data_IF_052480642914
#
_entry.id   IF_052480642914
#
_cell.length_a   1.000
_cell.length_b   1.000
_cell.length_c   1.000
_cell.angle_alpha   90.00
_cell.angle_beta   90.00
_cell.angle_gamma   90.00
#
_symmetry.space_group_name_H-M   'P 1'
#
loop_
_entity.id
_entity.type
_entity.pdbx_description
1 polymer ?
#
# COMPACT_ATOMS: atom_id res chain seq x y z
N UNK A 1 34.12 -32.66 26.38
CA UNK A 1 32.80 -33.12 27.13
C UNK A 1 31.77 -32.51 26.11
N UNK A 2 30.73 -32.87 25.17
CA UNK A 2 29.82 -33.56 25.30
C UNK A 2 29.00 -33.50 26.30
N UNK A 3 27.58 -33.50 26.06
CA UNK A 3 26.65 -34.06 24.97
C UNK A 3 24.92 -32.53 24.71
N UNK A 4 24.02 -32.22 24.34
CA UNK A 4 23.82 -32.97 22.87
C UNK A 4 22.35 -32.47 22.33
N UNK A 5 22.56 -32.09 20.98
CA UNK A 5 20.97 -32.10 20.12
C UNK A 5 20.42 -30.79 20.59
N UNK A 6 19.61 -30.40 19.61
CA UNK A 6 19.30 -30.45 18.09
C UNK A 6 19.72 -29.70 17.30
N UNK A 7 20.02 -30.36 15.88
CA UNK A 7 20.13 -30.18 14.74
C UNK A 7 18.98 -31.65 14.22
N UNK A 8 17.96 -31.52 13.70
CA UNK A 8 16.84 -32.40 12.47
C UNK A 8 15.30 -32.03 12.57
N UNK A 9 15.59 -31.82 11.49
CA UNK A 9 14.16 -31.50 10.10
C UNK A 9 14.99 -31.70 8.86
N UNK A 10 15.61 -32.02 8.45
CA UNK A 10 16.05 -32.28 7.11
C UNK A 10 16.48 -33.77 6.37
N UNK A 11 15.19 -34.94 6.39
CA UNK A 11 15.57 -36.05 6.49
C UNK A 11 14.37 -37.29 6.40
N UNK A 12 13.28 -36.84 6.08
CA UNK A 12 12.16 -37.95 6.21
C UNK A 12 11.37 -37.69 4.59
N UNK A 13 11.85 -37.67 3.77
CA UNK A 13 10.78 -37.98 2.35
C UNK A 13 11.71 -39.10 1.42
N UNK A 14 12.39 -39.96 1.71
CA UNK A 14 12.88 -41.26 1.22
C UNK A 14 12.31 -42.38 1.90
N UNK A 15 11.35 -43.49 1.50
CA UNK A 15 11.16 -44.86 1.83
C UNK A 15 9.92 -44.33 2.92
N UNK A 16 8.32 -44.24 1.68
CA UNK A 16 7.99 -45.50 1.75
C UNK A 16 7.32 -45.67 0.16
N UNK A 17 7.75 -46.78 -0.46
CA UNK A 17 6.74 -47.67 -1.25
C UNK A 17 6.87 -48.71 -1.66
N UNK A 18 6.24 -49.78 -1.01
CA UNK A 18 6.71 -51.22 -0.99
C UNK A 18 6.42 -51.87 -2.07
N UNK A 19 7.54 -52.12 -2.83
CA UNK A 19 7.48 -53.32 -4.37
C UNK A 19 6.35 -54.10 -4.36
N UNK A 20 5.43 -53.86 -4.88
CA UNK A 20 4.72 -55.05 -5.74
C UNK A 20 4.32 -54.87 -6.99
N UNK A 21 5.06 -55.39 -7.80
CA UNK A 21 5.16 -55.45 -9.32
C UNK A 21 4.03 -56.15 -9.53
N UNK A 22 2.84 -55.91 -9.44
CA UNK A 22 1.84 -56.36 -10.37
C UNK A 22 1.65 -56.55 -11.46
N UNK A 23 2.06 -57.68 -12.27
CA UNK A 23 1.90 -58.12 -14.35
C UNK A 23 1.12 -57.08 -14.18
N UNK A 24 0.90 -56.02 -14.96
CA UNK A 24 -0.04 -55.37 -15.74
C UNK A 24 0.14 -56.32 -17.21
N UNK A 25 -1.10 -57.19 -17.16
CA UNK A 25 -1.65 -57.83 -18.46
C UNK A 25 -1.63 -56.13 -19.18
N UNK A 26 -0.56 -56.11 -20.37
CA UNK A 26 -1.26 -54.94 -21.06
C UNK A 26 -2.46 -55.64 -22.23
N UNK A 27 -3.71 -54.72 -22.03
CA UNK A 27 -4.85 -55.39 -22.91
C UNK A 27 -4.35 -55.33 -24.52
N UNK A 28 -4.36 -56.46 -24.64
CA UNK A 28 -4.05 -56.65 -26.05
C UNK A 28 -4.35 -55.55 -27.01
N UNK A 29 -3.21 -54.96 -27.93
CA UNK A 29 -3.04 -54.09 -28.84
C UNK A 29 -3.88 -54.51 -29.91
N UNK A 30 -4.90 -53.18 -29.65
CA UNK A 30 -5.91 -53.42 -31.18
C UNK A 30 -4.93 -52.67 -31.44
N UNK A 31 -4.59 -53.20 -32.66
CA UNK A 31 -3.65 -52.21 -34.06
C UNK A 31 -5.07 -51.14 -34.63
N UNK A 32 -5.05 -50.17 -33.86
CA UNK A 32 -5.59 -49.15 -35.19
C UNK A 32 -5.03 -49.24 -36.64
N UNK A 33 -5.37 -49.03 -37.48
CA UNK A 33 -4.98 -48.94 -39.12
C UNK A 33 -4.33 -48.22 -38.90
N UNK A 34 -3.13 -48.16 -39.34
CA UNK A 34 -2.25 -47.29 -39.54
C UNK A 34 -2.46 -45.48 -40.38
N UNK A 35 -3.72 -45.90 -41.31
CA UNK A 35 -4.61 -44.88 -41.73
C UNK A 35 -4.86 -44.03 -40.45
N UNK A 36 -5.74 -44.43 -39.63
CA UNK A 36 -6.00 -43.72 -38.64
C UNK A 36 -5.49 -42.73 -37.93
N UNK A 37 -3.82 -43.12 -37.48
CA UNK A 37 -2.89 -42.86 -36.83
C UNK A 37 -2.32 -41.59 -37.50
N UNK A 38 -2.31 -41.75 -38.63
CA UNK A 38 -1.17 -41.03 -39.76
C UNK A 38 -2.33 -39.12 -39.67
N UNK A 39 -3.61 -39.46 -39.53
CA UNK A 39 -4.77 -38.47 -39.77
C UNK A 39 -4.98 -37.45 -38.46
N UNK A 40 -4.67 -38.37 -37.26
CA UNK A 40 -3.94 -37.80 -35.80
C UNK A 40 -2.89 -36.93 -36.04
N UNK A 41 -1.95 -37.77 -36.55
CA UNK A 41 -0.99 -36.43 -36.71
C UNK A 41 -0.74 -35.51 -37.74
N UNK A 42 -1.15 -35.92 -38.66
CA UNK A 42 -1.72 -34.39 -39.71
C UNK A 42 -2.53 -33.30 -38.98
N UNK A 43 -3.38 -34.11 -38.04
CA UNK A 43 -4.40 -33.01 -37.68
C UNK A 43 -3.57 -32.30 -36.52
N UNK A 44 -2.53 -32.55 -35.86
CA UNK A 44 -1.64 -32.33 -34.54
C UNK A 44 -0.67 -31.52 -35.19
N UNK A 45 -0.12 -31.60 -35.86
CA UNK A 45 0.61 -31.17 -37.09
C UNK A 45 0.06 -29.70 -37.80
N UNK A 46 -1.28 -29.94 -38.19
CA UNK A 46 -1.67 -28.17 -38.54
C UNK A 46 -2.44 -27.68 -37.34
N UNK A 47 -2.60 -27.99 -36.19
CA UNK A 47 -3.14 -27.36 -34.70
C UNK A 47 -1.73 -26.57 -34.36
N UNK A 48 -0.53 -27.79 -34.82
CA UNK A 48 0.67 -26.71 -33.94
C UNK A 48 1.29 -25.72 -35.24
N UNK A 49 1.28 -25.90 -36.26
CA UNK A 49 1.29 -24.42 -37.57
C UNK A 49 0.18 -23.82 -36.50
N UNK A 50 -0.60 -23.69 -37.16
CA UNK A 50 -1.97 -22.63 -36.38
C UNK A 50 -1.58 -21.86 -35.07
N UNK A 51 -1.67 -22.69 -33.93
CA UNK A 51 -0.60 -22.40 -32.78
C UNK A 51 0.61 -21.20 -32.96
N UNK A 52 1.45 -21.95 -33.83
CA UNK A 52 3.01 -20.76 -34.55
C UNK A 52 2.45 -19.67 -34.74
N UNK A 53 1.54 -19.83 -35.81
CA UNK A 53 1.45 -18.71 -36.66
C UNK A 53 0.62 -17.76 -35.62
N UNK A 54 -0.11 -17.96 -35.34
CA UNK A 54 -0.56 -16.68 -33.87
C UNK A 54 0.02 -16.33 -33.14
N UNK A 55 0.75 -17.21 -32.64
CA UNK A 55 2.47 -17.05 -31.61
C UNK A 55 3.05 -15.46 -32.91
N UNK A 56 3.30 -15.77 -33.93
CA UNK A 56 4.08 -14.83 -34.66
C UNK A 56 2.99 -13.94 -34.96
N UNK A 57 1.89 -13.77 -35.08
CA UNK A 57 0.55 -12.99 -35.29
C UNK A 57 0.81 -11.65 -34.45
N UNK A 58 0.67 -12.28 -33.39
CA UNK A 58 0.70 -11.68 -31.74
C UNK A 58 1.98 -10.81 -31.49
N UNK A 59 3.39 -11.46 -31.61
CA UNK A 59 4.73 -11.14 -31.77
C UNK A 59 4.39 -9.61 -32.82
N UNK A 60 4.22 -10.00 -33.91
CA UNK A 60 4.59 -8.55 -34.83
C UNK A 60 3.66 -7.77 -34.39
N UNK A 61 2.35 -7.93 -33.77
CA UNK A 61 1.51 -6.68 -33.69
C UNK A 61 2.11 -5.79 -32.27
N UNK A 62 2.58 -6.76 -31.26
CA UNK A 62 3.24 -6.29 -30.15
C UNK A 62 4.38 -5.28 -30.65
N UNK A 63 5.09 -5.47 -31.60
CA UNK A 63 6.16 -4.98 -31.81
C UNK A 63 6.23 -3.40 -32.53
N UNK A 64 4.78 -3.84 -33.88
CA UNK A 64 4.06 -2.57 -34.44
C UNK A 64 3.90 -1.44 -33.08
N UNK A 65 3.04 -2.16 -32.30
CA UNK A 65 2.48 -0.81 -30.94
C UNK A 65 3.43 -0.16 -30.07
N UNK A 66 4.87 -1.70 -30.09
CA UNK A 66 5.85 -0.36 -29.53
C UNK A 66 6.41 0.34 -30.14
N UNK A 67 6.49 0.19 -31.13
CA UNK A 67 7.44 1.44 -32.56
C UNK A 67 6.29 2.33 -32.07
N UNK A 68 4.93 2.46 -32.22
CA UNK A 68 3.72 3.36 -32.62
C UNK A 68 4.22 4.18 -30.75
N UNK A 69 4.17 3.28 -29.54
CA UNK A 69 4.78 3.59 -28.38
C UNK A 69 5.96 4.80 -28.42
N UNK A 70 6.79 3.91 -28.57
CA UNK A 70 8.10 4.85 -29.14
C UNK A 70 7.82 6.09 -29.47
N UNK A 71 7.28 6.38 -31.23
CA UNK A 71 7.17 7.17 -31.89
C UNK A 71 6.44 7.93 -31.05
N UNK A 72 5.42 8.01 -30.24
CA UNK A 72 4.42 8.71 -29.35
C UNK A 72 5.28 9.38 -28.22
N UNK A 73 6.40 8.35 -27.40
CA UNK A 73 7.41 9.32 -26.22
C UNK A 73 8.30 10.21 -27.19
N UNK A 74 8.83 9.77 -28.33
CA UNK A 74 9.99 10.46 -29.43
C UNK A 74 9.38 11.88 -29.43
N UNK A 75 8.08 11.92 -30.22
CA UNK A 75 7.78 13.55 -30.22
C UNK A 75 7.43 14.14 -29.08
N UNK A 76 6.58 13.72 -27.86
CA UNK A 76 6.96 14.42 -26.46
C UNK A 76 8.11 14.88 -26.12
N UNK A 77 9.25 13.94 -26.45
CA UNK A 77 10.61 14.67 -25.96
C UNK A 77 10.92 15.96 -26.60
N UNK A 78 10.81 15.72 -27.90
CA UNK A 78 11.42 16.99 -28.87
C UNK A 78 10.43 18.12 -28.77
N UNK A 79 8.97 17.83 -28.31
CA UNK A 79 8.11 18.92 -27.93
C UNK A 79 7.91 20.17 -27.20
N UNK A 80 9.26 19.14 -25.93
CA UNK A 80 9.76 19.59 -25.17
C UNK A 80 8.64 20.76 -24.29
N UNK A 81 8.74 21.93 -24.44
CA UNK A 81 7.46 22.89 -23.97
C UNK A 81 5.76 22.35 -24.23
N UNK A 82 5.79 21.66 -25.51
CA UNK A 82 4.41 21.51 -25.73
C UNK A 82 4.13 19.85 -25.29
N UNK A 83 4.05 19.40 -24.07
CA UNK A 83 3.67 18.28 -23.12
C UNK A 83 2.19 18.17 -23.67
N UNK A 84 1.55 18.75 -23.98
CA UNK A 84 -0.02 18.84 -24.94
C UNK A 84 -0.19 18.12 -25.98
N UNK A 85 -0.11 16.65 -26.58
CA UNK A 85 -0.62 16.12 -27.07
C UNK A 85 -2.19 16.15 -27.43
N UNK A 86 -2.43 17.44 -28.36
CA UNK A 86 -4.39 17.52 -28.15
C UNK A 86 -4.75 16.12 -29.14
N UNK A 87 -5.75 15.79 -28.28
CA UNK A 87 -6.45 14.41 -28.85
C UNK A 87 -5.60 13.59 -28.45
N UNK A 88 -4.58 13.39 -27.71
CA UNK A 88 -4.16 11.74 -27.27
C UNK A 88 -4.44 11.49 -26.29
N UNK A 89 -5.26 10.37 -25.98
CA UNK A 89 -5.41 9.72 -24.50
C UNK A 89 -4.66 9.50 -23.51
N UNK A 90 -5.11 10.06 -21.91
CA UNK A 90 -3.94 9.96 -21.76
C UNK A 90 -3.46 8.85 -20.94
N UNK A 91 -4.42 7.33 -20.81
CA UNK A 91 -3.53 6.35 -21.15
C UNK A 91 -2.38 6.20 -21.51
N UNK A 92 -2.55 6.57 -22.87
CA UNK A 92 -1.63 5.95 -24.12
C UNK A 92 -0.21 6.60 -24.30
N UNK A 93 -0.36 8.46 -23.46
CA UNK A 93 0.96 8.98 -23.23
C UNK A 93 1.73 8.01 -21.74
N UNK A 94 0.76 7.67 -20.98
CA UNK A 94 1.17 6.81 -20.00
C UNK A 94 1.95 5.51 -20.40
N UNK A 95 1.32 5.17 -21.28
CA UNK A 95 1.88 3.64 -21.68
C UNK A 95 3.18 3.84 -22.48
N UNK A 96 3.49 4.85 -23.53
CA UNK A 96 4.76 5.78 -24.01
C UNK A 96 5.55 5.56 -22.93
N UNK A 97 5.63 6.26 -21.90
CA UNK A 97 6.95 6.51 -20.64
C UNK A 97 6.89 5.16 -19.98
N UNK A 98 5.86 4.42 -20.33
CA UNK A 98 6.32 2.68 -19.25
C UNK A 98 6.75 1.93 -20.45
N UNK A 99 6.90 2.47 -21.78
CA UNK A 99 7.61 1.49 -23.00
C UNK A 99 8.99 1.76 -22.30
N UNK A 100 9.59 3.11 -22.44
CA UNK A 100 11.02 3.31 -22.53
C UNK A 100 11.66 3.80 -20.81
N UNK A 101 10.12 3.57 -19.65
CA UNK A 101 10.60 3.15 -18.46
C UNK A 101 11.19 4.64 -17.90
N UNK A 102 10.49 5.60 -18.69
CA UNK A 102 11.24 7.37 -18.04
C UNK A 102 9.53 7.60 -17.09
N UNK A 103 9.81 6.89 -15.78
CA UNK A 103 8.97 7.57 -14.95
C UNK A 103 9.35 8.92 -15.08
N UNK A 104 10.55 9.67 -15.02
CA UNK A 104 10.70 11.06 -14.68
C UNK A 104 10.01 12.13 -15.82
N UNK A 105 9.75 11.75 -16.89
CA UNK A 105 9.21 12.11 -17.99
C UNK A 105 6.78 11.70 -17.53
N UNK A 106 7.05 10.48 -16.81
CA UNK A 106 5.62 10.65 -16.57
C UNK A 106 5.35 11.97 -15.49
N UNK A 107 5.91 12.10 -14.46
CA UNK A 107 5.88 13.31 -13.73
C UNK A 107 5.79 14.46 -14.24
N UNK A 108 6.75 14.96 -14.98
CA UNK A 108 6.54 16.09 -15.50
C UNK A 108 5.45 16.63 -16.65
N UNK A 109 5.11 15.43 -16.92
CA UNK A 109 3.17 15.18 -17.73
C UNK A 109 2.56 15.12 -16.87
N UNK A 110 2.11 14.35 -15.32
CA UNK A 110 1.27 14.53 -14.57
C UNK A 110 1.10 15.83 -13.66
N UNK A 111 2.62 16.58 -13.47
CA UNK A 111 2.67 17.87 -13.11
C UNK A 111 1.56 18.74 -14.05
N UNK A 112 2.43 18.92 -15.44
CA UNK A 112 1.64 19.73 -16.37
C UNK A 112 0.05 20.18 -16.91
N UNK A 113 -0.02 18.59 -16.57
CA UNK A 113 -1.51 18.18 -16.70
C UNK A 113 -2.42 18.67 -15.37
N UNK A 114 -1.17 18.76 -14.22
CA UNK A 114 -2.04 19.52 -13.06
C UNK A 114 -1.79 21.12 -12.81
N UNK A 115 -1.48 21.55 -13.64
CA UNK A 115 -1.10 22.74 -13.53
C UNK A 115 -2.24 23.88 -14.33
N UNK A 116 -2.99 23.40 -15.49
CA UNK A 116 -3.72 23.93 -16.17
C UNK A 116 -5.48 23.51 -15.86
N UNK A 117 -5.03 22.46 -14.29
CA UNK A 117 -6.77 21.93 -13.45
C UNK A 117 -6.88 22.18 -12.13
N UNK A 118 -7.69 21.63 -11.86
CA UNK A 118 -8.20 21.60 -10.22
C UNK A 118 -6.84 20.68 -9.72
N UNK A 119 -6.51 21.08 -8.29
CA UNK A 119 -5.84 19.49 -7.65
C UNK A 119 -6.61 18.90 -7.55
N UNK A 120 -5.81 17.68 -7.54
CA UNK A 120 -6.18 16.23 -7.62
C UNK A 120 -6.10 15.43 -8.71
N UNK A 121 -6.34 16.08 -9.98
CA UNK A 121 -6.77 16.50 -11.40
C UNK A 121 -5.80 15.24 -11.83
N UNK A 122 -4.66 15.21 -12.25
CA UNK A 122 -3.43 14.38 -12.61
C UNK A 122 -3.54 13.21 -11.82
N UNK A 123 -3.56 13.27 -10.41
CA UNK A 123 -3.81 11.56 -9.42
C UNK A 123 -5.20 10.58 -10.20
N UNK A 124 -5.99 11.60 -10.46
CA UNK A 124 -7.49 10.91 -10.90
C UNK A 124 -7.23 10.76 -11.95
N UNK A 125 -6.71 11.04 -12.88
CA UNK A 125 -6.37 10.63 -13.95
C UNK A 125 -5.39 9.62 -14.18
N UNK A 126 -4.26 9.60 -13.39
CA UNK A 126 -3.25 8.35 -13.00
C UNK A 126 -4.50 6.84 -12.80
N UNK A 127 -5.36 7.11 -11.74
CA UNK A 127 -6.10 6.23 -11.43
C UNK A 127 -6.85 5.68 -12.51
N UNK A 128 -7.89 6.80 -13.06
CA UNK A 128 -8.33 6.53 -14.35
C UNK A 128 -8.26 5.32 -15.38
N UNK A 129 -6.33 5.68 -15.38
CA UNK A 129 -5.85 5.40 -16.37
C UNK A 129 -5.32 3.99 -16.33
N UNK A 130 -5.34 3.37 -14.95
CA UNK A 130 -4.74 1.92 -14.09
C UNK A 130 -5.55 0.50 -15.28
N UNK A 131 -6.99 0.97 -15.32
CA UNK A 131 -7.39 -0.78 -16.09
C UNK A 131 -7.12 -0.29 -17.51
N UNK A 132 -7.15 0.89 -18.05
CA UNK A 132 -6.33 0.57 -19.52
C UNK A 132 -4.97 0.37 -19.43
N UNK A 133 -4.41 0.15 -18.59
CA UNK A 133 -3.07 -0.54 -18.72
C UNK A 133 -2.65 -1.50 -18.15
N UNK A 134 -3.53 -2.26 -17.05
CA UNK A 134 -3.71 -3.36 -16.34
C UNK A 134 -4.11 -4.06 -16.63
N UNK A 135 -4.98 -4.13 -18.10
CA UNK A 135 -6.34 -5.44 -18.30
C UNK A 135 -6.28 -5.05 -19.78
N UNK A 136 -6.12 -4.24 -20.32
CA UNK A 136 -5.64 -4.05 -21.74
C UNK A 136 -4.42 -4.09 -22.78
N UNK A 137 -4.53 -4.38 -23.78
CA UNK A 137 -3.59 -4.50 -24.74
C UNK A 137 -2.48 -4.20 -24.45
N UNK A 138 -2.16 -2.88 -23.78
CA UNK A 138 -0.80 -2.71 -23.12
C UNK A 138 -0.11 -3.23 -22.31
N UNK A 139 -0.74 -4.33 -21.48
CA UNK A 139 -0.26 -5.17 -20.59
C UNK A 139 0.42 -5.83 -21.13
N UNK A 140 0.04 -6.49 -22.01
CA UNK A 140 0.83 -7.78 -23.08
C UNK A 140 2.07 -7.55 -23.91
N UNK A 141 2.20 -5.70 -23.86
CA UNK A 141 3.25 -5.55 -24.43
C UNK A 141 4.63 -4.85 -23.52
N UNK A 142 3.87 -4.15 -22.78
CA UNK A 142 4.83 -3.35 -21.62
C UNK A 142 5.02 -4.71 -20.36
N UNK A 143 4.19 -5.54 -20.04
CA UNK A 143 4.59 -6.87 -18.77
C UNK A 143 4.08 -5.68 -17.71
N UNK A 144 3.83 -6.79 -16.33
CA UNK A 144 3.62 -6.26 -15.08
C UNK A 144 4.74 -6.01 -14.37
N UNK A 145 5.75 -6.08 -14.92
CA UNK A 145 6.99 -5.61 -14.27
C UNK A 145 7.04 -4.27 -14.63
N UNK A 146 7.08 -3.72 -15.87
CA UNK A 146 7.36 -2.26 -16.11
C UNK A 146 5.74 -1.51 -15.82
N UNK A 147 4.65 -1.95 -15.98
CA UNK A 147 3.48 -1.35 -15.31
C UNK A 147 3.47 -1.16 -13.80
N UNK A 148 3.17 -1.81 -13.14
CA UNK A 148 3.27 -2.13 -11.93
C UNK A 148 4.54 -1.14 -11.24
N UNK A 149 5.87 -1.39 -11.97
CA UNK A 149 7.13 -0.73 -11.10
C UNK A 149 7.10 0.52 -11.76
N UNK A 150 6.70 1.60 -12.62
CA UNK A 150 6.04 2.86 -12.89
C UNK A 150 5.13 3.14 -12.13
N UNK A 151 3.84 2.48 -12.02
CA UNK A 151 2.67 3.26 -10.80
C UNK A 151 3.20 3.53 -9.86
N UNK A 152 3.69 2.32 -9.77
CA UNK A 152 4.32 1.59 -7.56
C UNK A 152 4.87 3.47 -7.42
N UNK A 153 6.15 3.69 -8.38
CA UNK A 153 6.98 4.92 -7.60
C UNK A 153 6.03 6.14 -8.34
N UNK A 154 4.81 6.14 -8.90
CA UNK A 154 4.45 7.20 -9.21
C UNK A 154 3.28 7.48 -7.86
N UNK A 155 2.77 6.43 -7.78
CA UNK A 155 2.11 6.58 -5.97
C UNK A 155 2.62 6.26 -4.72
N UNK A 156 4.13 6.45 -4.82
CA UNK A 156 4.97 6.45 -3.80
C UNK A 156 5.37 8.17 -3.62
N UNK A 157 5.11 8.63 -4.87
CA UNK A 157 5.36 10.17 -5.03
C UNK A 157 4.27 11.33 -4.82
N UNK A 158 3.15 10.52 -5.60
CA UNK A 158 1.81 11.25 -5.71
C UNK A 158 0.60 10.97 -5.45
N UNK A 159 0.64 10.03 -4.64
CA UNK A 159 -0.65 9.18 -3.93
C UNK A 159 -0.46 8.88 -2.29
N UNK A 160 -1.71 8.73 -2.28
CA UNK A 160 -2.15 8.21 -0.82
C UNK A 160 -1.35 6.69 -0.72
N UNK A 161 -1.12 6.19 0.46
CA UNK A 161 -0.82 5.22 1.54
C UNK A 161 -1.97 3.80 0.88
N UNK A 162 -3.21 4.56 0.52
CA UNK A 162 -4.31 3.97 -0.03
C UNK A 162 -4.14 3.58 -1.58
N UNK A 163 -3.74 4.94 -1.96
CA UNK A 163 -3.11 3.65 -3.60
C UNK A 163 -2.10 3.02 -3.36
N UNK A 164 -1.05 3.17 -2.72
CA UNK A 164 -0.50 1.80 -2.97
C UNK A 164 -0.97 0.76 -2.57
N UNK A 165 -2.28 0.52 -1.01
CA UNK A 165 -2.39 -0.49 -0.43
C UNK A 165 -3.37 -1.27 -2.38
N UNK A 166 -4.69 -0.47 -2.39
CA UNK A 166 -4.69 -1.15 -3.69
C UNK A 166 -4.28 -1.39 -4.96
N UNK A 167 -2.73 -0.79 -5.40
CA UNK A 167 -2.20 -0.75 -6.31
C UNK A 167 -1.45 -2.59 -5.79
N UNK A 168 -1.12 -2.83 -4.87
CA UNK A 168 -0.69 -3.70 -4.07
C UNK A 168 -1.51 -4.97 -4.38
N UNK A 169 -2.79 -5.27 -3.84
CA UNK A 169 -4.04 -5.93 -4.23
C UNK A 169 -3.76 -6.42 -5.24
N UNK A 170 -4.68 -4.75 -6.08
CA UNK A 170 -4.27 -5.78 -8.06
C UNK A 170 -3.63 -6.42 -8.65
N UNK A 171 -2.08 -5.96 -8.58
CA UNK A 171 -0.88 -6.69 -8.75
C UNK A 171 -1.00 -8.38 -8.46
N UNK A 172 -1.34 -8.52 -7.23
CA UNK A 172 -1.23 -9.63 -6.33
C UNK A 172 -2.69 -10.39 -7.19
N UNK A 173 -3.67 -10.33 -7.05
CA UNK A 173 -4.66 -10.81 -7.97
C UNK A 173 -4.34 -11.17 -9.08
N UNK A 174 -3.25 -10.35 -9.87
CA UNK A 174 -2.91 -10.59 -11.09
C UNK A 174 -1.58 -11.93 -11.25
N UNK A 175 -1.18 -11.51 -9.91
CA UNK A 175 -0.04 -12.32 -10.08
C UNK A 175 1.48 -11.81 -10.30
N UNK A 176 0.99 -10.99 -10.46
CA UNK A 176 1.93 -10.09 -11.04
C UNK A 176 3.70 -9.95 -10.83
N UNK A 177 3.67 -9.93 -9.27
CA UNK A 177 5.04 -10.88 -8.88
C UNK A 177 5.43 -12.20 -8.59
N UNK A 178 6.95 -12.33 -9.24
CA UNK A 178 7.53 -13.37 -9.68
C UNK A 178 8.73 -13.57 -8.92
N UNK A 179 9.16 -12.32 -8.74
CA UNK A 179 10.41 -12.64 -8.03
C UNK A 179 10.69 -11.39 -6.58
N UNK A 180 11.59 -11.81 -5.95
CA UNK A 180 11.97 -10.75 -4.53
C UNK A 180 11.84 -9.62 -5.07
N UNK A 181 12.46 -9.00 -5.86
CA UNK A 181 12.77 -7.75 -6.38
C UNK A 181 11.40 -6.83 -6.24
N UNK A 182 10.42 -7.69 -6.89
CA UNK A 182 9.10 -7.05 -6.78
C UNK A 182 8.42 -6.36 -5.45
N UNK A 183 8.97 -7.53 -4.34
CA UNK A 183 8.59 -7.36 -3.04
C UNK A 183 9.53 -6.45 -2.49
N UNK A 184 10.58 -6.61 -2.60
CA UNK A 184 11.44 -5.30 -2.17
C UNK A 184 10.73 -3.59 -2.23
N UNK A 185 10.83 -3.53 -3.66
CA UNK A 185 10.48 -2.46 -4.27
C UNK A 185 8.65 -1.82 -3.84
N UNK A 186 8.05 -2.75 -3.41
CA UNK A 186 6.64 -2.64 -2.33
C UNK A 186 6.90 -2.21 -1.18
N UNK A 187 7.89 -3.08 -0.57
CA UNK A 187 7.95 -2.75 1.09
C UNK A 187 8.52 -1.75 1.04
N UNK A 188 9.47 -0.92 0.48
CA UNK A 188 10.38 0.03 0.14
C UNK A 188 9.48 1.26 0.34
N UNK A 189 8.32 1.16 -1.20
CA UNK A 189 6.97 2.27 -1.29
C UNK A 189 6.44 2.59 0.08
N UNK A 190 6.11 1.51 0.36
CA UNK A 190 5.06 1.83 1.48
C UNK A 190 6.22 2.36 3.25
N UNK A 191 7.38 1.60 3.29
CA UNK A 191 7.97 2.46 4.03
C UNK A 191 8.21 3.55 4.21
N UNK A 192 8.58 4.01 2.35
CA UNK A 192 8.71 5.45 2.15
C UNK A 192 7.63 6.57 2.36
N UNK A 193 6.24 6.01 2.85
CA UNK A 193 5.03 6.81 3.01
C UNK A 193 4.51 6.42 4.33
N UNK A 194 5.72 5.87 4.98
CA UNK A 194 4.95 5.41 6.21
C UNK A 194 4.24 4.60 6.76
N UNK A 195 3.60 3.69 6.04
CA UNK A 195 3.07 2.95 5.86
C UNK A 195 3.67 1.39 6.29
N UNK A 196 3.94 1.82 7.71
CA UNK A 196 4.63 0.73 8.14
C UNK A 196 4.41 -0.71 8.28
N UNK A 197 2.75 -0.81 8.74
CA UNK A 197 1.85 -1.66 8.87
C UNK A 197 1.39 -2.59 7.66
N UNK A 198 1.55 -1.78 5.57
CA UNK A 198 1.65 -2.00 4.61
C UNK A 198 2.82 -2.73 4.21
N UNK A 199 3.86 -2.40 4.94
CA UNK A 199 5.19 -2.51 4.45
C UNK A 199 5.55 -4.53 5.31
N UNK A 200 4.56 -4.49 7.19
CA UNK A 200 4.49 -5.87 7.51
C UNK A 200 3.75 -6.51 6.42
N UNK A 201 2.57 -6.11 5.95
CA UNK A 201 1.54 -6.89 5.44
C UNK A 201 2.78 -7.91 3.99
N UNK A 202 3.50 -7.11 3.23
CA UNK A 202 3.83 -7.63 1.93
C UNK A 202 5.10 -8.43 2.25
N UNK A 203 5.65 -8.29 3.99
CA UNK A 203 7.01 -9.05 4.35
C UNK A 203 6.00 -10.59 4.72
N UNK A 204 5.28 -10.63 5.52
CA UNK A 204 4.20 -11.60 5.93
C UNK A 204 3.71 -12.26 4.55
N UNK A 205 3.15 -11.92 3.64
CA UNK A 205 2.97 -12.45 2.19
C UNK A 205 4.09 -13.16 1.54
N UNK A 206 5.08 -12.31 1.32
CA UNK A 206 6.60 -13.34 0.97
C UNK A 206 7.13 -14.28 2.13
N UNK A 207 6.94 -14.01 3.32
CA UNK A 207 7.37 -15.32 4.17
C UNK A 207 6.32 -16.30 3.89
N UNK A 208 5.33 -16.12 3.95
CA UNK A 208 3.91 -17.69 4.12
C UNK A 208 3.82 -18.23 2.45
N UNK A 209 4.11 -17.46 1.55
CA UNK A 209 4.02 -17.69 0.06
C UNK A 209 4.60 -18.52 -0.27
N UNK A 210 4.34 -19.31 -1.55
CA UNK A 210 5.10 -20.29 -2.44
C UNK A 210 5.64 -19.35 -3.07
N UNK A 211 7.13 -19.18 -2.81
CA UNK A 211 7.51 -18.40 -3.68
C UNK A 211 8.50 -19.21 -4.36
N UNK A 212 9.18 -18.69 -5.73
CA UNK A 212 10.00 -19.65 -6.54
C UNK A 212 11.57 -19.10 -6.45
N UNK A 213 12.02 -19.51 -5.60
CA UNK A 213 13.58 -19.40 -4.96
C UNK A 213 14.33 -19.38 -6.22
N UNK A 214 13.88 -20.42 -7.25
CA UNK A 214 14.97 -20.39 -8.52
C UNK A 214 15.90 -19.18 -8.95
N UNK A 215 15.51 -18.35 -8.88
CA UNK A 215 16.33 -16.83 -9.45
C UNK A 215 16.97 -15.26 -8.43
N UNK A 216 16.99 -16.72 -7.06
CA UNK A 216 17.09 -15.14 -5.90
C UNK A 216 18.40 -14.93 -6.07
N UNK A 217 18.98 -13.46 -6.41
CA UNK A 217 20.76 -13.24 -6.40
C UNK A 217 21.23 -12.82 -5.04
N UNK A 218 22.05 -13.32 -4.61
CA UNK A 218 22.36 -12.49 -3.59
C UNK A 218 22.66 -10.83 -3.07
N UNK A 219 22.51 -10.81 -4.07
CA UNK A 219 22.69 -8.96 -3.53
C UNK A 219 20.31 -9.00 -3.35
N UNK A 220 20.17 -9.31 -3.66
CA UNK A 220 18.49 -9.15 -3.96
C UNK A 220 18.15 -9.40 -2.19
N UNK A 221 18.94 -10.86 -1.83
CA UNK A 221 18.34 -11.44 -0.52
C UNK A 221 18.90 -10.23 0.38
N UNK A 222 20.30 -9.56 0.19
CA UNK A 222 20.72 -8.71 0.88
C UNK A 222 19.88 -7.73 0.95
N UNK A 223 19.37 -7.01 -0.02
CA UNK A 223 18.74 -5.69 -0.29
C UNK A 223 17.11 -6.22 0.59
N UNK A 224 16.49 -7.10 0.20
CA UNK A 224 15.28 -7.39 1.50
C UNK A 224 15.58 -7.89 2.51
N UNK A 225 17.08 -8.05 3.05
CA UNK A 225 17.06 -8.29 4.49
C UNK A 225 17.21 -6.74 5.33
N UNK A 226 17.88 -6.23 4.22
CA UNK A 226 18.11 -4.67 4.81
C UNK A 226 16.44 -4.09 5.16
N UNK A 227 15.55 -4.75 4.25
CA UNK A 227 14.40 -3.62 3.70
C UNK A 227 13.50 -4.31 5.25
N UNK A 228 13.81 -5.61 5.60
CA UNK A 228 13.20 -5.78 6.79
C UNK A 228 13.49 -5.85 7.74
N UNK A 229 14.80 -5.84 8.01
CA UNK A 229 15.68 -4.68 9.68
C UNK A 229 14.77 -3.21 9.42
N UNK A 230 14.64 -2.38 8.59
CA UNK A 230 14.27 -1.29 8.30
C UNK A 230 12.57 -1.20 9.08
N UNK A 231 11.89 -1.89 8.42
CA UNK A 231 10.55 -2.49 9.03
C UNK A 231 10.54 -2.37 10.46
N UNK A 232 11.20 -3.51 10.67
CA UNK A 232 11.37 -3.82 12.45
C UNK A 232 11.49 -2.89 13.50
N UNK A 233 12.85 -2.04 13.15
CA UNK A 233 13.31 -0.79 13.76
C UNK A 233 12.33 0.41 13.76
N UNK A 234 11.45 0.98 12.61
CA UNK A 234 10.17 1.38 12.54
C UNK A 234 8.93 0.68 13.42
N UNK A 235 9.04 -0.19 13.57
CA UNK A 235 8.05 -0.70 14.44
C UNK A 235 8.08 -0.38 15.75
N UNK A 236 9.41 -1.06 16.47
CA UNK A 236 10.06 -0.76 17.52
C UNK A 236 9.72 0.35 17.58
N UNK A 237 10.68 1.61 17.15
CA UNK A 237 10.09 2.92 17.03
C UNK A 237 8.67 3.56 17.61
N UNK A 238 7.65 2.66 16.94
CA UNK A 238 6.29 3.37 16.78
C UNK A 238 5.99 2.76 18.22
N UNK A 239 5.86 1.66 18.30
CA UNK A 239 5.84 0.91 19.43
C UNK A 239 5.63 1.89 20.98
N UNK A 240 7.60 1.97 21.04
CA UNK A 240 8.46 2.53 21.75
C UNK A 240 7.72 4.13 22.04
N UNK A 241 7.08 4.73 21.26
CA UNK A 241 6.29 5.93 21.16
C UNK A 241 4.74 6.12 22.19
N UNK A 242 4.26 5.21 21.52
CA UNK A 242 3.15 4.34 22.33
C UNK A 242 3.12 4.31 23.75
N UNK A 243 4.11 3.37 24.25
CA UNK A 243 4.48 3.07 25.36
C UNK A 243 4.73 4.54 26.48
N UNK A 244 5.38 5.44 25.67
CA UNK A 244 5.86 6.90 26.56
C UNK A 244 4.33 8.00 26.62
N UNK A 245 3.61 7.83 25.42
CA UNK A 245 2.45 8.64 25.33
C UNK A 245 1.49 8.15 26.74
N UNK A 246 1.50 6.41 26.23
CA UNK A 246 0.40 6.22 28.07
C UNK A 246 0.83 6.50 29.02
N UNK A 247 2.54 6.35 28.90
CA UNK A 247 3.50 7.06 30.43
C UNK A 247 2.95 8.62 30.60
N UNK A 248 2.90 9.27 29.81
CA UNK A 248 2.71 10.60 30.38
C UNK A 248 1.19 11.15 30.04
N UNK A 249 0.39 10.17 29.56
CA UNK A 249 -1.01 10.23 29.69
C UNK A 249 -1.58 9.73 31.56
N UNK A 250 -1.01 8.69 31.86
CA UNK A 250 -0.58 8.35 33.22
C UNK A 250 0.02 9.30 34.78
N UNK A 251 1.31 9.73 34.02
CA UNK A 251 1.58 10.63 34.93
C UNK A 251 0.59 12.52 34.80
N UNK A 252 -0.47 12.86 33.77
CA UNK A 252 -0.96 13.48 34.09
C UNK A 252 -2.49 13.35 34.48
N UNK A 253 -2.67 12.58 34.66
CA UNK A 253 -3.75 11.36 35.36
C UNK A 253 -3.60 11.58 36.83
N UNK A 254 -2.40 10.95 37.13
CA UNK A 254 -2.00 11.42 38.76
C UNK A 254 -1.99 12.33 39.30
N UNK A 255 -0.91 13.43 38.57
CA UNK A 255 -1.00 14.75 38.74
C UNK A 255 -2.71 15.39 39.20
N UNK A 256 -3.74 15.15 38.05
CA UNK A 256 -4.77 15.47 38.29
C UNK A 256 -5.46 14.68 39.66
N UNK A 257 -5.18 13.76 40.03
CA UNK A 257 -6.22 13.10 41.53
C UNK A 257 -4.76 13.99 42.23
N UNK A 258 -3.70 14.40 42.25
CA UNK A 258 -2.83 14.90 43.52
C UNK A 258 -3.42 16.21 43.63
N UNK A 259 -3.70 16.78 43.15
CA UNK A 259 -4.53 18.39 42.72
C UNK A 259 -5.82 18.43 43.61
N UNK A 260 -6.42 17.02 43.42
CA UNK A 260 -7.99 17.15 43.75
C UNK A 260 -7.82 16.27 45.40
N UNK A 261 -6.57 15.44 45.52
CA UNK A 261 -6.39 15.26 47.05
C UNK A 261 -6.52 16.13 47.63
N UNK A 262 -5.45 17.54 47.57
CA UNK A 262 -5.20 18.11 48.60
C UNK A 262 -6.10 19.22 49.04
N UNK A 263 -7.21 19.12 49.31
CA UNK A 263 -8.33 19.77 49.92
C UNK A 263 -8.95 20.64 48.73
N UNK A 264 -8.97 20.22 47.83
CA UNK A 264 -9.03 21.41 46.49
C UNK A 264 -10.32 21.61 46.70
N UNK A 265 -11.05 22.58 46.23
CA UNK A 265 -12.45 23.20 45.90
C UNK A 265 -12.90 24.07 45.35
N UNK A 266 -13.04 23.57 43.81
CA UNK A 266 -13.27 23.90 42.41
C UNK A 266 -14.07 25.54 42.72
N UNK A 267 -15.26 25.61 43.78
CA UNK A 267 -15.94 26.46 44.13
C UNK A 267 -15.37 27.43 44.76
N UNK A 268 -13.92 27.40 44.80
CA UNK A 268 -13.05 28.35 45.99
C UNK A 268 -12.23 28.71 45.26
N UNK A 269 -11.40 28.16 44.51
CA UNK A 269 -10.28 28.13 43.53
C UNK A 269 -10.40 28.19 41.97
N UNK A 270 -10.91 29.21 41.78
CA UNK A 270 -11.70 29.42 40.05
C UNK A 270 -10.49 29.48 39.50
N UNK A 271 -9.54 30.24 39.97
CA UNK A 271 -8.57 30.53 39.34
C UNK A 271 -7.24 29.60 38.74
N UNK A 272 -7.13 28.62 40.12
CA UNK A 272 -6.77 27.93 39.81
C UNK A 272 -7.30 26.35 39.22
N UNK A 273 -8.48 26.29 39.14
CA UNK A 273 -9.36 25.59 38.17
C UNK A 273 -9.22 25.60 36.98
N UNK A 274 -9.24 26.91 36.55
CA UNK A 274 -8.77 28.16 34.85
C UNK A 274 -7.65 27.39 34.78
N UNK A 275 -6.50 27.59 35.45
CA UNK A 275 -5.22 27.66 35.20
C UNK A 275 -4.84 25.49 35.04
N UNK A 276 -5.58 24.21 36.18
CA UNK A 276 -5.42 23.03 35.67
C UNK A 276 -6.06 22.67 34.38
N UNK A 277 -7.53 23.34 33.87
CA UNK A 277 -8.05 23.33 32.89
C UNK A 277 -7.22 23.85 30.90
N UNK A 278 -7.00 24.64 31.77
CA UNK A 278 -5.63 25.33 30.78
C UNK A 278 -4.56 24.67 30.36
N UNK A 279 -3.83 23.84 31.39
CA UNK A 279 -2.72 22.90 31.28
C UNK A 279 -3.09 21.86 30.52
N UNK A 280 -3.99 21.16 30.63
CA UNK A 280 -4.80 19.92 30.71
C UNK A 280 -5.14 20.63 28.39
N UNK A 281 -5.93 21.24 28.74
CA UNK A 281 -6.30 21.33 26.71
C UNK A 281 -5.00 21.93 26.29
N UNK A 282 -4.10 22.93 26.59
CA UNK A 282 -2.63 23.31 26.08
C UNK A 282 -1.55 21.96 25.75
N UNK A 283 -1.84 20.94 26.54
CA UNK A 283 -1.53 19.51 26.02
C UNK A 283 -2.50 18.76 25.21
N UNK A 284 -3.08 19.21 24.98
CA UNK A 284 -4.21 19.09 23.45
C UNK A 284 -4.55 19.79 22.50
N UNK A 285 -3.79 20.74 22.52
CA UNK A 285 -3.33 21.77 21.64
C UNK A 285 -4.59 22.11 20.63
N UNK A 286 -5.77 22.52 21.53
CA UNK A 286 -7.47 23.21 21.24
C UNK A 286 -7.46 24.59 21.92
N UNK A 287 -6.75 25.17 20.87
CA UNK A 287 -6.96 27.17 21.88
C UNK A 287 -8.61 27.42 22.11
N UNK A 288 -9.11 27.09 20.71
CA UNK A 288 -10.99 27.09 20.92
C UNK A 288 -11.63 26.62 21.95
N UNK A 289 -11.47 25.31 22.63
CA UNK A 289 -12.23 25.01 23.86
C UNK A 289 -11.38 25.54 24.92
N UNK A 290 -10.45 26.28 24.91
CA UNK A 290 -9.49 26.77 25.90
C UNK A 290 -10.63 28.21 26.33
N UNK A 291 -10.70 28.91 25.37
CA UNK A 291 -11.22 30.39 24.96
C UNK A 291 -12.40 30.29 25.68
N UNK A 292 -13.67 29.13 25.45
CA UNK A 292 -14.80 28.93 25.96
C UNK A 292 -15.00 28.51 27.26
N UNK A 293 -13.75 28.09 27.78
CA UNK A 293 -13.91 27.74 29.38
C UNK A 293 -13.24 28.93 30.18
N UNK A 294 -12.31 30.02 29.85
CA UNK A 294 -11.97 31.25 30.15
C UNK A 294 -13.42 31.91 30.04
N UNK A 295 -14.26 32.11 28.71
CA UNK A 295 -15.04 32.55 28.15
C UNK A 295 -16.26 32.99 29.75
N UNK A 296 -16.50 31.28 29.97
CA UNK A 296 -17.78 30.96 31.08
C UNK A 296 -17.17 31.09 32.55
N UNK A 297 -15.94 31.33 32.74
CA UNK A 297 -15.40 31.61 33.73
C UNK A 297 -14.97 33.27 34.21
N UNK A 298 -15.17 34.19 32.93
CA UNK A 298 -14.98 35.40 33.38
C UNK A 298 -16.51 36.17 33.32
N UNK A 299 -17.73 35.34 33.05
CA UNK A 299 -18.82 35.44 33.01
C UNK A 299 -19.48 35.88 34.56
N UNK A 300 -18.56 36.37 35.28
CA UNK A 300 -19.05 36.55 36.81
C UNK A 300 -18.91 37.88 37.17
N UNK A 301 -18.98 38.97 37.28
CA UNK A 301 -19.11 39.90 38.16
C UNK A 301 -20.79 40.41 37.97
N UNK A 302 -21.42 41.13 39.11
CA UNK A 302 -22.94 42.02 39.52
C UNK A 302 -23.77 40.94 38.83
N UNK A 303 -24.55 40.35 39.71
CA UNK A 303 -26.23 40.59 40.10
C UNK A 303 -26.82 39.78 38.54
N UNK A 304 -27.52 38.76 39.80
CA UNK A 304 -28.77 38.05 39.52
C UNK A 304 -29.33 37.61 38.40
N UNK A 305 -28.79 36.17 38.44
CA UNK A 305 -29.64 35.31 37.79
C UNK A 305 -29.70 33.68 37.88
N UNK A 306 -30.40 33.06 38.35
CA UNK A 306 -30.31 31.42 38.52
C UNK A 306 -29.83 30.87 37.35
N UNK A 307 -28.74 30.73 37.25
CA UNK A 307 -28.11 29.32 36.94
C UNK A 307 -27.93 28.27 37.63
N UNK A 308 -28.41 27.19 37.69
CA UNK A 308 -28.71 26.27 38.51
C UNK A 308 -26.83 25.47 38.29
N UNK A 309 -26.15 25.40 39.75
CA UNK A 309 -25.05 24.59 40.08
C UNK A 309 -24.89 23.15 39.40
N UNK A 310 -26.20 22.56 39.13
CA UNK A 310 -25.95 21.00 38.44
C UNK A 310 -25.72 21.43 36.59
N UNK A 311 -26.07 22.88 36.40
CA UNK A 311 -26.01 22.91 34.57
C UNK A 311 -24.16 22.96 34.54
N UNK A 312 -23.83 23.88 35.59
CA UNK A 312 -22.49 24.35 35.19
C UNK A 312 -21.66 23.22 35.52
N UNK A 313 -21.71 21.98 36.60
CA UNK A 313 -20.49 20.84 36.47
C UNK A 313 -20.98 20.10 35.81
N UNK A 314 -22.39 20.17 34.49
CA UNK A 314 -22.72 18.92 34.08
C UNK A 314 -21.69 19.94 32.68
N UNK A 315 -21.49 20.71 32.40
CA UNK A 315 -20.89 21.46 31.27
C UNK A 315 -19.71 20.92 31.30
N UNK A 316 -18.63 21.13 32.61
CA UNK A 316 -18.09 21.42 32.64
C UNK A 316 -17.54 19.66 32.15
N UNK A 317 -18.35 18.79 32.93
CA UNK A 317 -17.91 17.13 33.14
C UNK A 317 -18.24 16.86 31.66
N UNK A 318 -18.96 17.01 30.76
CA UNK A 318 -19.12 17.05 29.30
C UNK A 318 -18.04 17.27 28.24
N UNK A 319 -17.40 18.83 28.45
CA UNK A 319 -16.10 19.14 28.20
C UNK A 319 -14.98 18.69 28.68
N UNK A 320 -14.59 17.75 29.67
CA UNK A 320 -13.56 16.89 30.11
C UNK A 320 -13.96 15.12 29.70
N UNK A 321 -14.99 15.17 29.06
CA UNK A 321 -14.88 13.65 28.28
C UNK A 321 -15.00 14.13 26.49
N UNK A 322 -15.06 15.00 26.14
CA UNK A 322 -13.88 15.18 24.70
C UNK A 322 -15.75 14.99 23.79
N UNK A 323 -16.56 15.44 24.50
CA UNK A 323 -17.92 15.50 23.56
C UNK A 323 -18.48 17.03 23.15
N UNK A 324 -17.92 16.84 21.85
CA UNK A 324 -18.96 18.19 21.30
C UNK A 324 -20.08 18.45 21.34
N UNK A 325 -20.30 20.10 21.47
CA UNK A 325 -21.56 20.07 22.22
C UNK A 325 -22.64 20.54 21.07
N UNK A 326 -23.70 19.38 20.96
CA UNK A 326 -24.97 19.55 20.17
C UNK A 326 -25.68 19.92 20.77
N UNK A 327 -25.91 21.54 20.34
CA UNK A 327 -26.98 22.43 21.00
C UNK A 327 -28.50 21.83 20.38
N UNK A 328 -29.34 21.76 21.50
CA UNK A 328 -30.71 21.79 20.70
C UNK A 328 -31.46 23.08 20.69
N UNK A 329 -32.00 23.35 19.62
CA UNK A 329 -32.73 24.76 18.63
C UNK A 329 -34.01 25.34 20.02
#
# INVERSE_FOLDING_TARGET
MNHLVRRSQIGSLLRIFPCRFSIFRFPKTVSLPVEELKNEEDLLRKQEIERRKEKLRKYIQNRTKRSELKSLYDQCEVDGEKMESEGVPIHKMLASYISEFDVTGMEKYLNKLEEKRPKGFALAMLRKSEPLLVTNEYYDILGPIRVFGALRILYRRFGEKEDLRRLWNLARDMKAFKFINEYICTILAFWLKDDIEGAHQVLEEWDTGEHRYFEVKIKDILDFSQCRKLVIQGTELMVNGMFEEHKEEEENKKTAMEVRLNGWDPKKNLALSAYACVQYVEGHRDIESTVDVLRLLGKRESQDAIMGEDRLSRKLVEAMRGGGYVGEV
#
